data_IF_698605409624
#
_entry.id   IF_698605409624
#
_cell.length_a   1.000
_cell.length_b   1.000
_cell.length_c   1.000
_cell.angle_alpha   90.00
_cell.angle_beta   90.00
_cell.angle_gamma   90.00
#
_symmetry.space_group_name_H-M   'P 1'
#
loop_
_entity.id
_entity.type
_entity.pdbx_description
1 polymer ?
#
# COMPACT_ATOMS: atom_id res chain seq x y z
N UNK A 1 -21.29 -11.25 -3.41
CA UNK A 1 -22.54 -10.59 -4.87
C UNK A 1 -21.54 -10.66 -6.01
N UNK A 2 -21.26 -11.19 -7.02
CA UNK A 2 -21.07 -10.81 -8.38
C UNK A 2 -21.73 -9.13 -9.18
N UNK A 3 -21.19 -8.35 -8.90
CA UNK A 3 -22.22 -7.73 -10.26
C UNK A 3 -21.19 -7.22 -11.54
N UNK A 4 -22.48 -8.00 -12.29
CA UNK A 4 -22.08 -7.63 -13.54
C UNK A 4 -22.14 -6.24 -13.98
N UNK A 5 -22.19 -5.58 -13.36
CA UNK A 5 -22.19 -3.98 -13.74
C UNK A 5 -20.81 -3.69 -15.01
N UNK A 6 -20.99 -3.41 -15.84
CA UNK A 6 -20.66 -2.63 -16.88
C UNK A 6 -19.36 -1.77 -16.80
N UNK A 7 -18.07 -2.92 -16.59
CA UNK A 7 -16.55 -2.32 -16.41
C UNK A 7 -16.09 -1.35 -17.20
N UNK A 8 -16.15 -1.34 -18.69
CA UNK A 8 -15.65 -0.93 -19.41
C UNK A 8 -16.37 0.47 -20.65
N UNK A 9 -17.65 0.60 -20.23
CA UNK A 9 -18.35 1.60 -20.75
C UNK A 9 -17.84 0.98 -22.46
N UNK A 10 -17.89 -0.09 -22.71
CA UNK A 10 -18.25 -0.74 -24.19
C UNK A 10 -19.51 -0.93 -24.87
N UNK A 11 -19.75 -0.64 -26.50
CA UNK A 11 -20.49 -0.68 -26.79
C UNK A 11 -21.78 0.31 -27.01
N UNK A 12 -22.79 0.06 -27.56
CA UNK A 12 -23.88 1.05 -27.88
C UNK A 12 -24.62 1.48 -26.78
N UNK A 13 -24.29 2.48 -26.36
CA UNK A 13 -25.54 3.24 -24.90
C UNK A 13 -26.22 4.35 -25.31
N UNK A 14 -26.88 4.53 -25.09
CA UNK A 14 -28.27 5.70 -25.22
C UNK A 14 -28.54 6.51 -23.87
N UNK A 15 -27.64 7.50 -23.72
CA UNK A 15 -27.79 8.78 -22.43
C UNK A 15 -29.79 9.03 -22.46
N UNK A 16 -30.19 8.50 -20.99
CA UNK A 16 -31.52 8.67 -21.28
C UNK A 16 -31.91 10.31 -20.44
N UNK A 17 -31.09 10.80 -19.42
CA UNK A 17 -30.72 11.69 -18.70
C UNK A 17 -29.39 11.91 -18.10
N UNK A 18 -29.62 13.65 -17.99
CA UNK A 18 -28.21 14.31 -17.72
C UNK A 18 -28.44 15.30 -16.84
N UNK A 19 -28.49 15.45 -15.25
CA UNK A 19 -28.49 16.27 -14.62
C UNK A 19 -27.10 17.10 -13.71
N UNK A 20 -27.67 17.81 -12.94
CA UNK A 20 -26.15 18.02 -12.13
C UNK A 20 -25.80 17.11 -11.59
N UNK A 21 -26.25 16.52 -11.03
CA UNK A 21 -26.50 15.15 -9.69
C UNK A 21 -26.05 13.55 -10.43
N UNK A 22 -26.59 13.58 -11.60
CA UNK A 22 -26.81 12.31 -12.02
C UNK A 22 -26.78 12.09 -13.58
N UNK A 23 -26.36 10.83 -13.50
CA UNK A 23 -26.13 10.48 -15.38
C UNK A 23 -27.16 9.19 -15.34
N UNK A 24 -28.67 8.88 -16.36
CA UNK A 24 -29.04 7.53 -16.39
C UNK A 24 -28.65 7.45 -17.44
N UNK A 25 -28.26 6.20 -18.30
CA UNK A 25 -28.53 5.70 -19.48
C UNK A 25 -28.87 4.37 -19.76
N UNK A 26 -28.89 4.43 -21.21
CA UNK A 26 -29.47 2.92 -21.65
C UNK A 26 -28.57 1.99 -22.12
N UNK A 27 -28.94 0.69 -21.63
CA UNK A 27 -27.73 0.02 -22.40
C UNK A 27 -28.17 -1.45 -22.13
N UNK A 28 -28.05 -2.52 -23.26
CA UNK A 28 -28.59 -3.49 -23.70
C UNK A 28 -30.02 -4.25 -22.78
N UNK A 29 -30.51 -2.95 -22.78
CA UNK A 29 -32.05 -2.88 -22.71
C UNK A 29 -32.40 -2.66 -20.54
N UNK A 30 -31.23 -2.76 -20.22
CA UNK A 30 -30.72 -2.45 -18.58
C UNK A 30 -30.93 -1.06 -18.64
N UNK A 31 -31.48 -0.03 -17.46
CA UNK A 31 -31.50 1.06 -17.10
C UNK A 31 -30.46 1.05 -15.85
N UNK A 32 -29.03 2.06 -16.13
CA UNK A 32 -28.49 2.59 -15.43
C UNK A 32 -28.34 3.73 -14.84
N UNK A 33 -28.10 4.34 -13.73
CA UNK A 33 -28.35 5.51 -13.07
C UNK A 33 -26.80 6.07 -11.50
N UNK A 34 -26.13 6.88 -11.68
CA UNK A 34 -25.18 7.13 -11.28
C UNK A 34 -25.04 8.28 -11.12
N UNK A 35 -24.78 8.14 -9.39
CA UNK A 35 -24.68 9.72 -8.67
C UNK A 35 -23.72 10.64 -9.04
N UNK A 36 -23.58 11.94 -9.22
CA UNK A 36 -22.22 12.82 -9.43
C UNK A 36 -21.98 12.57 -7.62
N UNK A 37 -20.85 12.11 -7.32
CA UNK A 37 -20.40 12.31 -6.52
C UNK A 37 -19.97 13.75 -5.94
N UNK A 38 -19.65 14.66 -4.76
CA UNK A 38 -19.60 15.67 -4.71
C UNK A 38 -18.07 15.79 -5.44
N UNK A 39 -17.49 17.01 -5.70
CA UNK A 39 -16.23 17.74 -5.90
C UNK A 39 -15.54 16.70 -4.62
N UNK A 40 -14.45 15.63 -5.17
CA UNK A 40 -13.97 15.20 -4.06
C UNK A 40 -12.63 16.31 -3.40
N UNK A 41 -13.22 16.59 -2.00
CA UNK A 41 -12.68 17.61 -1.56
C UNK A 41 -11.08 17.28 -1.39
N UNK A 42 -10.46 17.49 -2.78
CA UNK A 42 -9.18 16.88 -2.70
C UNK A 42 -8.44 17.57 -1.58
N UNK A 43 -7.95 16.65 -0.63
CA UNK A 43 -7.21 16.92 0.61
C UNK A 43 -6.20 18.13 -0.07
N UNK A 44 -6.20 19.67 0.77
CA UNK A 44 -5.50 20.37 -0.01
C UNK A 44 -4.04 20.19 -0.22
N UNK A 45 -3.82 20.44 -1.07
CA UNK A 45 -2.05 20.24 -2.06
C UNK A 45 -1.24 20.66 -0.65
N UNK A 46 -0.85 19.79 -0.05
CA UNK A 46 -0.03 20.25 1.33
C UNK A 46 1.33 20.44 0.41
N UNK A 47 1.92 21.50 1.40
CA UNK A 47 3.52 21.48 0.90
C UNK A 47 4.10 20.29 1.18
N UNK A 48 5.08 19.57 0.44
CA UNK A 48 5.72 18.47 0.11
C UNK A 48 6.29 18.31 1.70
N UNK A 49 6.31 17.36 2.55
CA UNK A 49 7.17 17.09 3.77
C UNK A 49 8.52 16.88 3.85
N UNK A 50 9.02 16.18 2.03
CA UNK A 50 10.04 16.21 1.49
C UNK A 50 9.97 16.72 0.59
N UNK A 51 11.74 17.58 0.43
CA UNK A 51 11.87 18.38 -0.65
C UNK A 51 12.66 18.25 -1.87
N UNK A 52 13.81 16.83 -0.94
CA UNK A 52 14.44 16.90 -1.93
C UNK A 52 13.48 14.56 -2.39
N UNK A 53 14.02 14.44 -3.83
CA UNK A 53 13.61 13.17 -4.44
C UNK A 53 14.56 11.93 -3.94
N UNK A 54 14.34 10.70 -2.45
CA UNK A 54 15.29 10.02 -3.11
C UNK A 54 15.80 8.97 -3.71
N UNK A 55 16.49 8.76 -3.98
CA UNK A 55 17.52 7.92 -4.80
C UNK A 55 18.07 6.20 -4.51
N UNK A 56 17.30 5.72 -4.95
CA UNK A 56 17.76 4.32 -4.47
C UNK A 56 18.91 3.59 -5.13
N UNK A 57 19.75 3.66 -4.66
CA UNK A 57 21.16 2.78 -5.83
C UNK A 57 21.74 1.08 -5.61
N UNK A 58 20.88 0.30 -4.78
CA UNK A 58 21.32 -0.43 -4.83
C UNK A 58 20.59 -1.57 -6.27
N UNK A 59 21.33 -2.60 -6.17
CA UNK A 59 20.80 -3.44 -7.81
C UNK A 59 20.68 -5.05 -7.07
N UNK A 60 19.83 -5.76 -7.82
CA UNK A 60 19.17 -6.92 -7.90
C UNK A 60 20.51 -7.94 -7.62
N UNK A 61 21.64 -8.32 -8.82
CA UNK A 61 22.46 -8.76 -8.45
C UNK A 61 23.06 -9.01 -7.16
N UNK A 62 23.21 -8.08 -6.48
CA UNK A 62 23.56 -8.00 -4.81
C UNK A 62 23.09 -9.14 -4.03
N UNK A 63 22.01 -9.30 -4.43
CA UNK A 63 20.70 -10.25 -3.54
C UNK A 63 20.29 -11.67 -3.92
N UNK A 64 21.32 -12.03 -5.27
CA UNK A 64 21.39 -13.44 -5.86
C UNK A 64 22.35 -14.69 -4.99
N UNK A 65 22.33 -15.39 -5.01
CA UNK A 65 23.10 -16.69 -4.79
C UNK A 65 24.05 -16.59 -6.21
N UNK A 66 25.37 -17.63 -5.89
CA UNK A 66 26.09 -18.03 -6.93
C UNK A 66 25.02 -18.33 -8.36
N UNK A 67 24.01 -19.24 -7.88
CA UNK A 67 23.51 -19.38 -9.21
C UNK A 67 22.33 -19.05 -9.78
N UNK A 68 22.11 -18.19 -9.23
CA UNK A 68 21.08 -16.27 -9.75
C UNK A 68 19.53 -16.65 -8.94
N UNK A 69 19.76 -17.66 -8.20
CA UNK A 69 18.54 -17.72 -7.22
C UNK A 69 18.47 -16.72 -6.21
N UNK A 70 17.21 -16.82 -4.96
CA UNK A 70 16.87 -15.74 -4.22
C UNK A 70 17.60 -16.00 -3.33
N UNK A 71 18.87 -15.30 -2.48
CA UNK A 71 19.36 -15.62 -1.36
C UNK A 71 18.20 -15.73 -0.06
N UNK A 72 17.90 -16.55 0.49
CA UNK A 72 17.03 -17.02 1.47
C UNK A 72 17.60 -16.99 2.57
N UNK A 73 18.88 -16.33 2.70
CA UNK A 73 19.44 -16.48 4.69
C UNK A 73 18.86 -14.90 5.16
N UNK A 74 18.76 -14.14 4.15
CA UNK A 74 18.17 -12.80 5.18
C UNK A 74 16.62 -12.71 5.34
N UNK A 75 15.68 -13.89 4.58
CA UNK A 75 14.63 -14.48 5.58
C UNK A 75 14.43 -14.34 7.05
N UNK A 76 15.38 -14.79 7.71
CA UNK A 76 16.06 -15.41 9.17
C UNK A 76 15.94 -14.19 10.12
N UNK A 77 16.08 -12.99 9.12
CA UNK A 77 16.85 -11.90 9.72
C UNK A 77 15.70 -10.45 9.30
N UNK A 78 14.28 -11.01 9.23
CA UNK A 78 13.25 -10.03 8.78
C UNK A 78 12.91 -10.04 10.58
N UNK A 79 12.81 -8.98 10.73
CA UNK A 79 12.40 -8.55 12.48
C UNK A 79 10.62 -9.35 12.75
N UNK A 80 10.18 -9.79 11.82
CA UNK A 80 8.72 -9.98 12.31
C UNK A 80 8.56 -11.68 11.37
N UNK A 81 7.36 -12.27 11.61
CA UNK A 81 6.78 -13.40 11.14
C UNK A 81 5.26 -13.15 11.26
N UNK A 82 4.93 -13.83 10.36
CA UNK A 82 3.12 -13.43 10.30
C UNK A 82 2.33 -13.31 11.35
N UNK A 83 2.50 -14.33 11.76
CA UNK A 83 1.57 -14.57 13.58
C UNK A 83 1.92 -13.28 14.57
N UNK A 84 3.10 -12.87 14.22
CA UNK A 84 3.37 -11.50 15.19
C UNK A 84 3.07 -10.51 14.83
N UNK A 85 2.79 -10.36 13.71
CA UNK A 85 2.41 -9.04 12.37
C UNK A 85 0.50 -9.19 13.03
N UNK A 86 0.10 -10.23 12.45
CA UNK A 86 -1.79 -9.90 12.91
C UNK A 86 -1.91 -9.98 14.31
N UNK A 87 -1.43 -10.77 15.41
CA UNK A 87 -1.41 -10.41 16.85
C UNK A 87 -1.19 -8.87 17.31
N UNK A 88 -0.50 -8.15 16.75
CA UNK A 88 -0.13 -7.09 17.03
C UNK A 88 -1.01 -6.29 15.95
N UNK A 89 -1.64 -6.17 14.97
CA UNK A 89 -2.23 -5.17 14.59
C UNK A 89 -3.69 -5.59 14.56
N UNK A 90 -4.45 -6.47 14.91
CA UNK A 90 -6.11 -6.91 15.48
C UNK A 90 -5.91 -5.97 16.70
N UNK A 91 -5.06 -5.52 17.39
CA UNK A 91 -5.08 -4.11 18.30
C UNK A 91 -5.32 -2.77 17.66
N UNK A 92 -5.54 -2.41 16.31
CA UNK A 92 -5.78 -1.56 16.01
C UNK A 92 -6.92 -1.40 14.82
N UNK A 93 -7.12 0.14 14.73
CA UNK A 93 -8.28 0.34 13.64
C UNK A 93 -7.70 0.97 12.48
N UNK A 94 -6.74 1.55 12.53
CA UNK A 94 -6.15 2.11 11.59
C UNK A 94 -4.52 2.37 11.48
N UNK A 95 -4.00 2.22 10.72
CA UNK A 95 -1.95 2.96 10.34
C UNK A 95 -2.39 4.09 9.25
N UNK A 96 -2.12 5.34 9.41
CA UNK A 96 -1.81 6.81 8.75
C UNK A 96 0.09 7.09 8.38
N UNK A 97 -0.36 7.33 7.30
CA UNK A 97 1.08 7.47 6.99
C UNK A 97 1.20 8.33 5.61
N UNK A 98 2.24 9.94 5.67
CA UNK A 98 2.23 10.63 5.47
C UNK A 98 2.78 9.97 3.65
N UNK A 99 2.19 10.64 2.82
CA UNK A 99 2.76 10.54 1.55
C UNK A 99 3.17 11.38 0.73
N UNK A 100 5.00 11.01 0.82
CA UNK A 100 5.37 12.46 -0.46
C UNK A 100 5.20 11.91 -1.77
N UNK A 101 4.81 12.33 -2.33
CA UNK A 101 4.99 11.63 -4.51
C UNK A 101 5.52 12.61 -4.54
N UNK A 102 6.81 12.33 -5.87
CA UNK A 102 7.87 12.36 -6.48
C UNK A 102 8.06 11.93 -8.05
N UNK A 103 7.08 12.79 -8.84
CA UNK A 103 6.64 12.32 -10.33
C UNK A 103 8.04 12.96 -10.46
N UNK A 104 8.20 12.08 -12.12
CA UNK A 104 9.54 12.85 -12.91
C UNK A 104 9.43 14.31 -13.25
N UNK A 105 8.38 14.27 -13.78
CA UNK A 105 8.00 15.97 -14.57
C UNK A 105 7.68 16.87 -13.46
N UNK A 106 6.85 16.47 -12.96
CA UNK A 106 6.13 17.70 -11.93
C UNK A 106 6.49 17.83 -10.34
N UNK A 107 6.39 19.13 -9.40
CA UNK A 107 6.33 19.63 -8.43
C UNK A 107 5.73 17.82 -7.53
N UNK A 108 6.64 18.03 -6.37
CA UNK A 108 6.24 16.86 -5.63
C UNK A 108 4.91 17.33 -4.62
N UNK A 109 4.15 16.41 -4.49
CA UNK A 109 2.77 16.99 -3.34
C UNK A 109 3.17 15.62 -2.10
N UNK A 110 2.04 16.33 -1.28
CA UNK A 110 2.22 15.25 -0.32
C UNK A 110 0.45 15.26 0.30
N UNK A 111 0.28 13.80 0.58
CA UNK A 111 -1.07 13.72 0.91
C UNK A 111 -0.99 12.65 1.93
N UNK A 112 -1.87 12.05 2.72
CA UNK A 112 -2.66 10.87 3.81
C UNK A 112 -2.66 10.07 2.99
N UNK A 113 -2.05 8.51 3.18
CA UNK A 113 -2.76 7.32 3.14
C UNK A 113 -2.63 6.81 4.28
N UNK A 114 -4.00 6.04 4.17
CA UNK A 114 -4.84 5.36 5.40
C UNK A 114 -4.88 3.57 4.66
N UNK A 115 -4.86 2.90 5.75
CA UNK A 115 -4.54 1.50 5.85
C UNK A 115 -5.63 1.34 6.84
N UNK A 116 -7.13 0.83 7.03
CA UNK A 116 -7.91 0.17 7.83
C UNK A 116 -7.95 -1.04 8.06
N UNK A 117 -7.77 -1.54 9.14
CA UNK A 117 -7.38 -2.53 9.47
C UNK A 117 -8.63 -3.45 10.44
N UNK A 118 -9.50 -4.69 9.47
CA UNK A 118 -10.38 -4.79 10.03
C UNK A 118 -10.40 -6.42 10.83
N UNK A 119 -10.55 -6.69 11.99
CA UNK A 119 -10.17 -7.85 12.47
C UNK A 119 -11.62 -8.46 13.04
N UNK A 120 -11.66 -9.57 12.66
CA UNK A 120 -13.25 -10.34 13.15
C UNK A 120 -13.05 -11.27 14.20
N UNK A 121 -13.09 -11.74 15.22
CA UNK A 121 -13.46 -12.28 16.36
C UNK A 121 -13.62 -13.72 15.93
N UNK A 122 -14.64 -13.19 16.01
CA UNK A 122 -15.74 -15.10 15.35
C UNK A 122 -15.06 -15.70 14.57
N UNK A 123 -14.38 -14.89 13.33
CA UNK A 123 -13.95 -15.61 12.31
C UNK A 123 -12.75 -16.02 12.72
N UNK A 124 -12.02 -15.19 13.10
CA UNK A 124 -10.16 -15.22 13.30
C UNK A 124 -9.87 -14.70 12.36
N UNK A 125 -10.22 -13.75 11.49
CA UNK A 125 -9.76 -13.34 10.48
C UNK A 125 -9.35 -11.48 10.40
N UNK A 126 -8.26 -11.35 9.77
CA UNK A 126 -7.81 -9.92 9.82
C UNK A 126 -7.70 -9.58 8.17
N UNK A 127 -8.32 -8.31 8.12
CA UNK A 127 -7.98 -7.44 6.79
C UNK A 127 -7.07 -6.50 7.04
N UNK A 128 -6.53 -5.64 5.87
CA UNK A 128 -5.76 -4.50 5.90
C UNK A 128 -5.69 -3.73 4.62
N UNK A 129 -6.89 -2.97 4.54
CA UNK A 129 -7.42 -2.29 3.21
C UNK A 129 -6.96 -0.73 3.59
N UNK A 130 -6.37 0.08 2.15
CA UNK A 130 -6.20 1.03 1.87
C UNK A 130 -7.35 1.48 1.72
N UNK A 131 -7.74 2.87 2.49
CA UNK A 131 -9.17 3.68 2.59
C UNK A 131 -8.62 5.48 1.84
N UNK A 132 -9.18 5.70 0.95
CA UNK A 132 -9.29 7.01 0.48
C UNK A 132 -10.06 7.89 1.31
N UNK A 133 -9.59 8.85 2.00
CA UNK A 133 -10.16 10.12 2.39
C UNK A 133 -10.68 11.23 1.45
N UNK A 134 -10.41 10.92 0.61
CA UNK A 134 -10.91 11.68 -0.37
C UNK A 134 -11.67 11.26 -0.65
N UNK A 135 -12.04 10.51 -1.34
CA UNK A 135 -13.56 9.20 -2.04
C UNK A 135 -14.25 8.80 -0.73
N UNK A 136 -13.76 8.66 0.86
CA UNK A 136 -14.79 8.73 1.96
C UNK A 136 -14.67 6.73 1.51
N UNK A 137 -13.75 6.32 0.61
CA UNK A 137 -14.09 4.70 0.78
C UNK A 137 -12.91 4.19 0.35
N UNK A 138 -13.05 2.92 0.84
CA UNK A 138 -12.02 1.77 0.36
C UNK A 138 -11.26 1.83 -0.97
N UNK A 139 -10.03 2.12 -1.30
CA UNK A 139 -9.48 1.96 -2.85
C UNK A 139 -9.38 0.54 -3.45
N UNK A 140 -9.42 -0.27 -2.82
CA UNK A 140 -9.41 -1.57 -3.33
C UNK A 140 -10.29 -2.09 -2.71
N UNK A 141 -11.30 -2.83 -3.62
CA UNK A 141 -12.74 -3.82 -3.75
C UNK A 141 -12.14 -5.29 -3.35
N UNK A 142 -10.60 -5.84 -3.92
CA UNK A 142 -10.89 -7.44 -3.76
C UNK A 142 -9.64 -7.85 -2.68
N UNK A 143 -9.85 -7.63 -1.54
CA UNK A 143 -8.81 -8.41 -0.92
C UNK A 143 -9.80 -9.12 0.15
N UNK A 144 -9.21 -10.55 0.00
CA UNK A 144 -9.41 -11.73 0.95
C UNK A 144 -9.08 -11.76 2.55
N UNK A 145 -9.82 -11.54 3.44
CA UNK A 145 -9.75 -11.83 5.05
C UNK A 145 -8.34 -13.16 5.06
N UNK A 146 -7.16 -12.56 5.68
CA UNK A 146 -6.29 -13.58 6.05
C UNK A 146 -6.84 -14.29 7.22
N UNK A 147 -7.24 -15.82 7.42
CA UNK A 147 -7.37 -16.86 8.23
C UNK A 147 -5.76 -16.56 9.54
N UNK A 148 -6.07 -16.38 10.47
CA UNK A 148 -5.35 -16.89 11.45
C UNK A 148 -5.26 -18.11 12.12
N UNK A 149 -5.49 -19.26 11.55
CA UNK A 149 -5.61 -20.02 11.95
C UNK A 149 -4.66 -20.75 11.46
N UNK A 150 -4.47 -20.28 9.51
CA UNK A 150 -3.88 -21.19 8.82
C UNK A 150 -2.60 -20.64 8.37
N UNK A 151 -1.83 -19.83 9.28
CA UNK A 151 -1.19 -18.82 8.88
C UNK A 151 0.23 -19.53 8.87
N UNK A 152 0.69 -20.68 8.80
CA UNK A 152 1.77 -21.33 8.42
C UNK A 152 2.16 -22.18 7.25
N UNK A 153 0.78 -22.07 6.54
CA UNK A 153 0.88 -22.35 5.24
C UNK A 153 0.92 -21.25 3.87
N UNK A 154 1.29 -20.17 4.43
CA UNK A 154 1.41 -18.94 3.39
C UNK A 154 2.34 -18.12 4.44
N UNK A 155 3.13 -18.46 5.58
CA UNK A 155 4.15 -17.50 5.96
C UNK A 155 4.91 -16.68 5.13
N UNK A 156 5.70 -17.60 3.82
CA UNK A 156 6.24 -16.67 2.80
C UNK A 156 5.72 -15.85 2.28
N UNK A 157 4.21 -15.79 2.02
CA UNK A 157 3.05 -14.95 1.34
C UNK A 157 2.87 -13.75 2.06
N UNK A 158 3.74 -13.64 3.44
CA UNK A 158 3.27 -12.22 4.26
C UNK A 158 4.46 -12.10 5.29
N UNK A 159 5.37 -11.95 4.90
CA UNK A 159 6.67 -11.43 5.35
C UNK A 159 7.06 -9.74 4.82
N UNK A 160 5.97 -9.41 4.62
CA UNK A 160 5.91 -7.75 4.27
C UNK A 160 4.73 -7.27 4.56
N UNK A 161 3.77 -8.10 4.73
CA UNK A 161 2.40 -7.85 5.73
C UNK A 161 1.81 -6.59 6.58
N UNK A 162 1.02 -5.42 5.95
CA UNK A 162 -0.13 -5.43 5.22
C UNK A 162 0.88 -4.63 4.16
N UNK A 163 2.01 -4.83 3.88
CA UNK A 163 2.26 -4.74 2.61
C UNK A 163 2.35 -5.66 1.50
N UNK A 164 2.47 -4.92 0.05
CA UNK A 164 3.13 -6.61 -1.11
C UNK A 164 4.09 -6.80 -0.81
N UNK A 165 4.47 -8.26 -0.63
CA UNK A 165 5.56 -8.80 -1.01
C UNK A 165 6.66 -8.97 -1.70
N UNK A 166 8.23 -8.61 -1.27
CA UNK A 166 8.74 -8.40 -2.06
C UNK A 166 9.60 -9.96 -2.49
N UNK A 167 9.82 -9.68 -4.10
CA UNK A 167 10.02 -11.07 -4.66
C UNK A 167 11.39 -11.13 -4.78
N UNK A 168 12.43 -10.57 -3.91
CA UNK A 168 13.64 -10.34 -3.63
C UNK A 168 14.00 -9.38 -3.00
N UNK A 169 14.64 -9.67 -1.33
CA UNK A 169 15.40 -8.66 -0.71
C UNK A 169 16.58 -9.09 -0.31
N UNK A 170 17.00 -7.63 0.58
CA UNK A 170 17.92 -7.84 1.70
C UNK A 170 17.97 -7.14 2.65
N UNK A 171 18.27 -7.89 3.82
CA UNK A 171 18.26 -6.92 5.22
C UNK A 171 19.53 -6.73 5.22
N UNK A 172 19.45 -5.16 5.07
CA UNK A 172 20.92 -4.50 5.42
C UNK A 172 21.42 -3.81 6.52
N UNK A 173 20.54 -4.05 7.32
CA UNK A 173 21.06 -3.87 9.42
C UNK A 173 19.46 -3.20 9.36
N UNK A 174 20.05 -2.17 11.01
CA UNK A 174 19.28 -1.39 11.59
C UNK A 174 19.72 0.00 11.74
N UNK A 175 18.55 0.73 11.53
CA UNK A 175 18.15 2.13 11.69
C UNK A 175 17.69 2.44 12.78
N UNK A 176 17.43 3.99 13.49
CA UNK A 176 16.81 4.58 14.43
C UNK A 176 16.45 5.65 13.40
N UNK A 177 14.96 5.54 13.22
CA UNK A 177 14.09 6.41 12.42
C UNK A 177 13.02 7.07 13.61
N UNK A 178 13.61 8.61 13.14
CA UNK A 178 12.40 9.25 14.05
C UNK A 178 11.20 9.88 13.01
N UNK A 179 9.99 9.80 13.37
CA UNK A 179 8.83 10.08 12.99
C UNK A 179 8.01 10.74 13.89
N UNK A 180 6.50 11.48 13.45
CA UNK A 180 5.71 12.22 14.63
C UNK A 180 5.10 11.52 15.68
N UNK A 181 5.70 10.18 15.63
CA UNK A 181 4.78 9.31 16.52
C UNK A 181 6.57 8.95 17.80
N UNK A 182 7.72 9.52 17.12
CA UNK A 182 8.45 8.86 18.11
C UNK A 182 9.68 8.71 16.99
N UNK A 183 10.99 7.81 17.56
CA UNK A 183 11.83 7.49 17.34
C UNK A 183 11.87 6.02 17.37
N UNK A 184 11.79 5.23 16.77
CA UNK A 184 12.24 3.71 16.42
C UNK A 184 13.17 3.09 15.84
N UNK A 185 13.71 2.04 16.37
CA UNK A 185 14.42 1.31 15.72
C UNK A 185 13.64 0.27 15.05
N UNK A 186 14.57 0.36 13.51
CA UNK A 186 14.00 -0.42 12.76
C UNK A 186 15.25 -0.83 12.21
N UNK A 187 14.71 -2.42 11.51
CA UNK A 187 15.10 -3.26 10.66
C UNK A 187 14.78 -3.09 9.27
N UNK A 188 16.31 -2.77 8.66
CA UNK A 188 16.24 -1.76 7.32
C UNK A 188 16.12 -3.33 6.04
N UNK A 189 15.24 -2.77 4.92
CA UNK A 189 15.33 -3.61 3.96
C UNK A 189 15.47 -3.24 2.73
N UNK A 190 16.18 -3.72 1.63
CA UNK A 190 16.17 -3.32 0.40
C UNK A 190 15.87 -4.39 -0.50
N UNK A 191 14.71 -4.02 -1.60
CA UNK A 191 14.43 -4.51 -2.45
C UNK A 191 13.75 -4.53 -3.28
N UNK A 192 12.97 -5.46 -4.42
CA UNK A 192 12.14 -5.64 -5.46
C UNK A 192 10.45 -6.15 -6.00
N UNK A 193 9.82 -4.90 -5.87
CA UNK A 193 8.23 -5.64 -5.92
C UNK A 193 8.07 -6.58 -6.97
N UNK A 194 7.42 -6.92 -6.86
CA UNK A 194 7.00 -7.96 -8.81
C UNK A 194 6.98 -7.16 -9.85
N UNK A 195 6.67 -6.02 -9.88
CA UNK A 195 6.86 -5.15 -11.06
C UNK A 195 8.33 -4.61 -10.88
N UNK A 196 9.15 -5.00 -10.43
CA UNK A 196 10.72 -4.83 -10.50
C UNK A 196 10.91 -2.90 -10.16
N UNK A 197 9.82 -2.75 -8.71
CA UNK A 197 10.19 -1.34 -8.06
C UNK A 197 10.66 -1.64 -7.67
N UNK A 198 12.14 -0.94 -6.88
CA UNK A 198 13.10 -0.46 -5.92
C UNK A 198 12.08 -0.13 -4.84
N UNK A 199 12.89 -1.03 -3.63
CA UNK A 199 11.66 -0.50 -2.38
C UNK A 199 13.07 -0.87 -1.10
N UNK A 200 12.49 0.55 -0.40
CA UNK A 200 13.46 0.33 0.75
C UNK A 200 12.33 0.97 1.76
N UNK A 201 12.64 -0.10 2.99
CA UNK A 201 11.58 -0.23 3.79
C UNK A 201 12.30 -0.39 5.28
N UNK A 202 11.75 0.41 6.05
CA UNK A 202 12.31 0.25 7.74
C UNK A 202 11.22 -0.12 8.49
N UNK A 203 11.36 -1.18 8.68
CA UNK A 203 10.34 -2.47 9.77
C UNK A 203 10.30 -2.13 11.48
N UNK A 204 9.28 -1.38 11.60
CA UNK A 204 9.77 -1.06 13.03
C UNK A 204 9.67 -2.86 14.40
N UNK A 205 11.05 -2.69 14.63
CA UNK A 205 11.08 -3.80 15.58
C UNK A 205 9.92 -4.19 16.48
N UNK A 206 9.53 -2.87 16.88
CA UNK A 206 8.59 -3.11 18.66
C UNK A 206 7.41 -3.08 17.92
N UNK A 207 7.15 -3.57 16.70
CA UNK A 207 5.42 -2.95 15.81
C UNK A 207 5.46 -3.66 14.80
N UNK A 208 5.67 -4.62 14.51
CA UNK A 208 4.78 -5.85 14.01
C UNK A 208 3.82 -5.38 13.09
N UNK A 209 4.05 -5.21 11.57
CA UNK A 209 3.12 -5.12 10.54
C UNK A 209 3.41 -3.66 10.31
N UNK A 210 4.26 -3.00 11.18
CA UNK A 210 4.04 -1.16 11.01
C UNK A 210 5.51 -0.79 10.65
N UNK A 211 5.16 0.31 9.44
CA UNK A 211 6.89 0.53 9.13
C UNK A 211 6.74 1.90 9.75
N UNK A 212 8.34 2.70 9.54
CA UNK A 212 8.61 3.95 10.29
C UNK A 212 8.40 4.61 9.06
N UNK A 213 8.75 3.97 7.64
CA UNK A 213 9.01 4.56 6.29
C UNK A 213 9.53 3.42 5.39
N UNK A 214 9.02 4.23 4.40
CA UNK A 214 8.79 3.48 3.23
C UNK A 214 9.33 4.00 1.84
N UNK A 215 10.36 4.20 0.89
CA UNK A 215 10.64 4.41 -0.48
C UNK A 215 10.25 3.45 -1.27
N UNK A 216 9.41 3.77 -2.05
CA UNK A 216 9.23 3.26 -3.33
C UNK A 216 9.67 3.98 -4.48
N UNK A 217 10.25 3.55 -5.35
CA UNK A 217 11.43 3.93 -7.01
C UNK A 217 11.05 2.62 -8.51
N UNK A 218 9.74 3.74 -9.06
CA UNK A 218 9.39 3.15 -10.28
C UNK A 218 10.36 3.89 -11.26
N UNK A 219 10.96 3.41 -11.42
CA UNK A 219 12.04 3.59 -12.98
C UNK A 219 10.85 3.50 -14.34
N UNK A 220 10.77 4.59 -14.75
CA UNK A 220 10.26 4.55 -16.27
C UNK A 220 10.07 5.87 -16.76
N UNK A 221 10.58 5.97 -18.06
CA UNK A 221 10.37 6.98 -19.44
C UNK A 221 9.61 7.99 -18.83
N UNK A 222 9.96 9.36 -18.90
CA UNK A 222 8.64 10.50 -18.53
C UNK A 222 8.15 10.13 -16.82
N UNK A 223 6.67 10.63 -17.73
CA UNK A 223 6.25 10.86 -16.88
C UNK A 223 5.18 9.77 -15.88
N UNK A 224 6.03 8.29 -16.37
CA UNK A 224 5.46 7.29 -15.76
C UNK A 224 6.39 6.57 -14.43
N UNK A 225 7.81 7.46 -14.51
CA UNK A 225 8.28 7.06 -13.63
C UNK A 225 8.44 8.45 -12.06
N UNK A 226 8.18 7.47 -10.74
CA UNK A 226 7.93 8.13 -10.08
C UNK A 226 8.73 7.77 -8.65
N UNK A 227 8.70 8.51 -7.71
CA UNK A 227 9.13 7.82 -6.19
C UNK A 227 7.88 8.37 -5.58
N UNK A 228 7.83 7.68 -4.19
CA UNK A 228 6.76 7.53 -3.34
C UNK A 228 7.59 7.12 -1.82
N UNK A 229 7.50 8.96 -0.90
CA UNK A 229 8.05 8.51 0.11
C UNK A 229 6.82 8.04 1.39
N UNK A 230 6.91 7.26 1.90
CA UNK A 230 5.65 6.81 3.11
C UNK A 230 6.55 7.20 4.49
N UNK A 231 5.95 8.34 5.37
CA UNK A 231 6.33 8.13 6.73
C UNK A 231 5.59 7.98 7.80
N UNK A 232 5.26 7.24 8.57
CA UNK A 232 4.64 6.92 9.78
C UNK A 232 4.36 8.49 10.15
N UNK A 233 2.68 8.57 10.14
CA UNK A 233 2.29 9.70 11.02
C UNK A 233 0.88 9.38 12.16
N UNK A 234 0.48 7.96 12.01
CA UNK A 234 -0.89 8.08 13.25
C UNK A 234 -0.97 6.26 13.41
N UNK A 235 -1.10 5.45 14.47
CA UNK A 235 -1.59 4.62 14.53
C UNK A 235 -3.16 4.56 15.58
N UNK A 236 -3.85 4.39 15.34
CA UNK A 236 -5.52 4.45 16.01
C UNK A 236 -6.00 2.97 16.21
N UNK A 237 -6.24 3.19 17.27
CA UNK A 237 -7.03 1.86 18.54
C UNK A 237 -8.28 2.05 18.08
#
# INVERSE_FOLDING_TARGET
>A
MSSTLDKDFNGKASILKVTENTLTYKKDGAILSFTKLDKLDTPPETKPAITIKPKLSFNRDAMLDADGSFNYEDEDKLPWKIDSIVNYLKNYKEIVYTATHFPNDYKPNSFLVSSKINFNETDQTIDVREYSYAQNDYIDMNEDPITMNDLTDYEDDFHFFPKDNLTIYKVVGTENIKTPLGNFDCTVVEGFSEFDNKIKSWMINSKPGVYAKIILAKEAPGSFGYTNVYTLKKLNK
#
